data_IF_916550557054
#
_entry.id   IF_916550557054
#
_cell.length_a   1.000
_cell.length_b   1.000
_cell.length_c   1.000
_cell.angle_alpha   90.00
_cell.angle_beta   90.00
_cell.angle_gamma   90.00
#
_symmetry.space_group_name_H-M   'P 1'
#
loop_
_entity.id
_entity.type
_entity.pdbx_description
1 polymer ?
#
# COMPACT_ATOMS: atom_id res chain seq x y z
N UNK A 1 -9.52 -29.48 -0.83
CA UNK A 1 -8.59 -28.06 -0.87
C UNK A 1 -9.51 -27.23 -2.13
N UNK A 2 -10.88 -28.38 -2.08
CA UNK A 2 -12.11 -27.78 -3.47
C UNK A 2 -12.76 -27.13 -2.42
N UNK A 3 -13.32 -27.49 -1.19
CA UNK A 3 -14.42 -26.82 -0.63
C UNK A 3 -14.25 -25.54 -0.13
N UNK A 4 -13.39 -24.34 -0.14
CA UNK A 4 -12.89 -22.78 -0.12
C UNK A 4 -13.68 -22.44 -1.64
N UNK A 5 -13.55 -22.98 -3.00
CA UNK A 5 -14.00 -22.29 -4.22
C UNK A 5 -15.38 -22.55 -4.28
N UNK A 6 -16.16 -23.78 -3.99
CA UNK A 6 -17.46 -23.73 -3.40
C UNK A 6 -18.22 -23.12 -2.28
N UNK A 7 -17.72 -22.34 -1.73
CA UNK A 7 -18.35 -21.75 -0.72
C UNK A 7 -18.16 -19.81 -1.11
N UNK A 8 -17.48 -19.85 -2.17
CA UNK A 8 -17.33 -18.58 -2.22
C UNK A 8 -18.40 -18.25 -3.33
N UNK A 9 -18.27 -18.87 -4.17
CA UNK A 9 -19.69 -19.14 -5.71
C UNK A 9 -21.16 -19.21 -4.92
N UNK A 10 -21.52 -19.66 -3.88
CA UNK A 10 -22.32 -19.90 -3.16
C UNK A 10 -22.88 -18.81 -2.19
N UNK A 11 -22.09 -17.78 -2.17
CA UNK A 11 -22.20 -16.78 -1.50
C UNK A 11 -22.73 -15.48 -2.57
N UNK A 12 -21.86 -15.58 -3.54
CA UNK A 12 -22.54 -14.58 -4.80
C UNK A 12 -24.09 -15.36 -5.69
N UNK A 13 -24.51 -16.64 -5.09
CA UNK A 13 -25.72 -16.85 -5.56
C UNK A 13 -27.05 -16.22 -4.77
N UNK A 14 -26.77 -15.80 -3.26
CA UNK A 14 -27.64 -15.31 -2.48
C UNK A 14 -27.72 -14.18 -2.35
N UNK A 15 -27.12 -13.35 -3.31
CA UNK A 15 -26.83 -11.71 -3.14
C UNK A 15 -28.20 -11.53 -4.13
N UNK A 16 -29.01 -10.65 -4.04
CA UNK A 16 -30.05 -9.86 -5.00
C UNK A 16 -30.00 -8.33 -5.91
N UNK A 17 -30.42 -9.06 -7.16
CA UNK A 17 -30.02 -7.67 -7.98
C UNK A 17 -29.42 -5.89 -8.01
N UNK A 18 -30.17 -5.78 -7.25
CA UNK A 18 -29.69 -4.76 -6.40
C UNK A 18 -28.29 -4.46 -5.90
N UNK A 19 -28.45 -5.80 -4.95
CA UNK A 19 -27.50 -5.84 -4.44
C UNK A 19 -25.28 -6.42 -5.18
N UNK A 20 -25.64 -7.10 -6.59
CA UNK A 20 -25.27 -7.09 -7.92
C UNK A 20 -24.55 -6.00 -8.60
N UNK A 21 -25.27 -4.93 -7.86
CA UNK A 21 -24.93 -3.52 -8.86
C UNK A 21 -24.00 -2.60 -8.03
N UNK A 22 -23.99 -2.60 -7.08
CA UNK A 22 -22.85 -2.32 -5.84
C UNK A 22 -22.05 -2.45 -5.19
N UNK A 23 -21.68 -3.74 -5.67
CA UNK A 23 -20.15 -4.34 -5.56
C UNK A 23 -19.37 -3.83 -5.59
N UNK A 24 -18.20 -4.03 -4.60
CA UNK A 24 -16.64 -3.04 -4.60
C UNK A 24 -16.01 -4.15 -4.21
N UNK A 25 -14.66 -3.82 -5.10
CA UNK A 25 -13.33 -4.79 -4.97
C UNK A 25 -12.62 -3.31 -4.52
N UNK A 26 -12.27 -3.82 -2.96
CA UNK A 26 -11.30 -2.89 -2.37
C UNK A 26 -10.04 -3.76 -2.50
N UNK A 27 -8.64 -2.72 -3.30
CA UNK A 27 -7.64 -3.57 -3.53
C UNK A 27 -6.68 -2.57 -2.96
N UNK A 28 -5.85 -3.21 -2.06
CA UNK A 28 -4.80 -1.87 -1.69
C UNK A 28 -3.03 -2.15 -3.02
N UNK A 29 -2.64 -1.13 -3.31
CA UNK A 29 -0.80 -1.12 -4.10
C UNK A 29 -0.26 -0.47 -3.64
N UNK A 30 0.73 -0.31 -4.18
CA UNK A 30 2.48 0.32 -3.67
C UNK A 30 3.26 -0.12 -4.50
N UNK A 31 4.23 0.35 -4.60
CA UNK A 31 5.35 0.50 -5.46
C UNK A 31 6.48 0.03 -4.43
N UNK A 32 7.62 -0.53 -4.57
CA UNK A 32 8.66 -1.02 -4.39
C UNK A 32 9.86 -1.05 -4.94
N UNK A 33 11.13 -0.10 -4.38
CA UNK A 33 12.51 -0.45 -5.29
C UNK A 33 13.61 -1.42 -4.20
N UNK A 34 13.93 -2.21 -5.24
CA UNK A 34 15.66 -3.02 -4.88
C UNK A 34 16.22 -3.16 -5.73
N UNK A 35 17.59 -3.61 -5.29
CA UNK A 35 18.60 -3.84 -5.72
C UNK A 35 19.23 -5.29 -6.26
N UNK A 36 19.97 -5.59 -7.64
CA UNK A 36 20.31 -6.36 -7.70
C UNK A 36 21.55 -7.06 -8.50
N UNK A 37 21.68 -8.26 -8.33
CA UNK A 37 23.21 -8.66 -9.09
C UNK A 37 22.84 -8.04 -10.49
N UNK A 38 23.66 -7.80 -11.40
CA UNK A 38 23.67 -7.34 -12.77
C UNK A 38 23.87 -8.89 -13.67
N UNK A 39 23.01 -9.26 -14.58
CA UNK A 39 23.27 -10.22 -15.55
C UNK A 39 24.52 -9.75 -16.55
N UNK A 40 25.40 -10.97 -16.55
CA UNK A 40 26.50 -10.51 -17.50
C UNK A 40 25.97 -10.51 -19.38
N UNK A 41 24.53 -10.14 -19.10
CA UNK A 41 24.04 -10.08 -20.61
C UNK A 41 24.51 -9.00 -21.20
N UNK A 42 24.61 -8.98 -22.37
CA UNK A 42 24.64 -7.60 -23.35
C UNK A 42 23.38 -6.75 -23.46
N UNK A 43 23.46 -5.46 -23.02
CA UNK A 43 22.53 -4.68 -23.43
C UNK A 43 22.43 -4.21 -24.70
N UNK A 44 20.88 -3.57 -25.19
CA UNK A 44 21.61 -2.57 -26.44
C UNK A 44 22.12 -1.38 -26.23
N UNK A 45 21.91 -0.81 -25.34
CA UNK A 45 22.53 0.55 -25.26
C UNK A 45 23.86 -0.10 -23.95
N UNK A 46 24.68 0.69 -24.06
CA UNK A 46 26.44 0.51 -22.88
C UNK A 46 25.27 1.26 -21.57
N UNK A 47 24.60 2.40 -21.70
CA UNK A 47 24.11 3.31 -20.38
C UNK A 47 22.79 2.30 -19.67
N UNK A 48 22.44 1.60 -20.57
CA UNK A 48 21.16 0.33 -19.42
C UNK A 48 22.06 -0.30 -18.20
N UNK A 49 20.72 -0.67 -17.28
CA UNK A 49 21.34 -1.64 -16.33
C UNK A 49 19.94 -1.92 -15.74
N UNK A 50 19.79 -3.24 -15.30
CA UNK A 50 19.41 -4.31 -14.31
C UNK A 50 19.57 -4.13 -13.17
N UNK A 51 20.58 -3.46 -12.58
CA UNK A 51 20.94 -3.37 -11.22
C UNK A 51 19.78 -3.14 -10.44
N UNK A 52 19.18 -2.52 -10.73
CA UNK A 52 17.83 -1.68 -9.73
C UNK A 52 16.51 -1.83 -10.27
N UNK A 53 15.73 -2.56 -9.87
CA UNK A 53 14.32 -2.97 -9.78
C UNK A 53 13.15 -2.23 -9.02
N UNK A 54 12.29 -1.37 -9.91
CA UNK A 54 11.11 -1.08 -9.17
C UNK A 54 10.21 -1.54 -9.82
N UNK A 55 9.15 -1.77 -8.98
CA UNK A 55 8.04 -2.83 -9.13
C UNK A 55 6.98 -1.97 -7.95
N UNK A 56 5.99 -1.70 -8.84
CA UNK A 56 4.41 -1.72 -8.76
C UNK A 56 4.20 -2.91 -8.59
N UNK A 57 2.57 -2.94 -7.37
CA UNK A 57 1.79 -4.16 -6.94
C UNK A 57 0.98 -3.89 -6.68
N UNK A 58 -0.78 -4.33 -6.79
CA UNK A 58 -1.37 -4.88 -6.33
C UNK A 58 -1.87 -6.39 -5.02
N UNK A 59 -3.28 -5.80 -4.19
CA UNK A 59 -3.63 -7.06 -3.93
C UNK A 59 -5.16 -6.78 -3.35
N UNK A 60 -5.47 -7.82 -4.10
CA UNK A 60 -7.36 -7.49 -4.05
C UNK A 60 -7.52 -7.85 -2.47
N UNK A 61 -8.07 -7.07 -1.48
CA UNK A 61 -8.47 -7.64 -0.21
C UNK A 61 -9.89 -8.09 -0.12
N UNK A 62 -10.79 -7.66 -0.28
CA UNK A 62 -12.33 -7.98 0.09
C UNK A 62 -13.57 -7.88 -0.85
N UNK A 63 -14.44 -8.16 -1.70
CA UNK A 63 -15.40 -7.94 -2.06
C UNK A 63 -16.72 -7.30 -1.31
N UNK A 64 -16.80 -6.38 -1.33
CA UNK A 64 -18.03 -6.37 -0.80
C UNK A 64 -19.27 -5.23 -1.29
N UNK A 65 -20.26 -5.14 -0.83
CA UNK A 65 -21.67 -5.03 -1.07
C UNK A 65 -21.72 -3.76 -0.32
N UNK A 66 -21.89 -2.56 -1.09
CA UNK A 66 -22.42 -1.08 0.13
C UNK A 66 -24.23 -0.71 -0.42
N UNK A 67 -24.64 -1.24 0.85
CA UNK A 67 -25.91 -0.80 0.94
C UNK A 67 -26.04 0.75 1.73
N UNK A 68 -25.95 1.41 1.48
CA UNK A 68 -26.67 2.85 2.10
C UNK A 68 -26.00 2.99 3.42
N UNK A 69 -24.54 2.48 3.53
CA UNK A 69 -23.83 2.61 4.57
C UNK A 69 -23.99 1.33 5.81
N UNK A 70 -24.45 0.25 5.05
CA UNK A 70 -23.95 -1.03 5.72
C UNK A 70 -23.50 -2.21 4.59
N UNK A 71 -22.22 -2.58 5.39
CA UNK A 71 -21.04 -3.15 4.47
C UNK A 71 -21.41 -4.53 4.37
N UNK A 72 -21.80 -5.29 3.54
CA UNK A 72 -21.67 -6.76 3.30
C UNK A 72 -20.39 -7.25 2.96
N UNK A 73 -19.72 -7.97 3.00
CA UNK A 73 -18.37 -8.79 2.91
C UNK A 73 -18.84 -10.31 2.18
N UNK A 74 -18.62 -10.03 1.00
CA UNK A 74 -18.99 -11.27 0.48
C UNK A 74 -18.03 -12.01 0.08
N UNK A 75 -16.47 -11.82 -0.07
CA UNK A 75 -15.25 -12.14 -0.21
C UNK A 75 -14.18 -11.67 0.36
N UNK A 76 -13.15 -12.18 1.53
CA UNK A 76 -12.00 -11.57 1.30
C UNK A 76 -10.92 -12.79 1.37
N UNK A 77 -9.53 -12.62 1.28
CA UNK A 77 -8.75 -13.20 1.18
C UNK A 77 -8.55 -13.05 3.46
N UNK A 78 -7.96 -14.69 3.47
CA UNK A 78 -8.00 -15.22 4.64
C UNK A 78 -6.54 -14.54 5.13
N UNK A 79 -5.60 -14.18 4.39
CA UNK A 79 -4.03 -14.09 4.67
C UNK A 79 -3.55 -12.61 3.93
N UNK A 80 -4.34 -11.25 4.24
CA UNK A 80 -4.08 -10.17 2.89
C UNK A 80 -2.41 -10.20 2.58
N UNK A 81 -1.61 -10.56 4.01
CA UNK A 81 -0.06 -9.90 4.03
C UNK A 81 0.59 -11.31 3.65
N UNK A 82 0.09 -12.42 2.75
CA UNK A 82 1.04 -13.30 2.04
C UNK A 82 1.16 -12.73 1.00
N UNK A 83 2.21 -13.20 0.24
CA UNK A 83 3.29 -12.74 -0.83
C UNK A 83 2.41 -13.37 -2.22
N UNK A 84 2.05 -14.35 -2.05
CA UNK A 84 1.37 -15.12 -2.91
C UNK A 84 -0.44 -14.66 -3.92
N UNK A 85 -0.51 -13.27 -2.76
CA UNK A 85 -1.87 -12.48 -3.58
C UNK A 85 -1.22 -11.67 -4.04
N UNK A 86 0.05 -10.86 -4.22
CA UNK A 86 1.02 -9.92 -4.13
C UNK A 86 0.85 -9.94 -5.77
N UNK A 87 -0.07 -8.75 -6.96
CA UNK A 87 0.04 -9.17 -8.14
C UNK A 87 0.88 -7.87 -8.69
N UNK A 88 2.27 -8.25 -9.68
CA UNK A 88 2.33 -7.19 -10.44
C UNK A 88 1.70 -6.75 -11.36
N UNK A 89 1.56 -5.03 -11.33
CA UNK A 89 1.26 -3.95 -12.11
C UNK A 89 2.62 -3.75 -13.20
N UNK A 90 3.67 -3.46 -12.75
CA UNK A 90 4.52 -2.87 -13.30
C UNK A 90 5.98 -3.20 -12.93
N UNK A 91 6.92 -3.75 -13.76
CA UNK A 91 8.37 -3.70 -13.20
C UNK A 91 9.18 -3.15 -14.20
N UNK A 92 9.93 -2.43 -13.44
CA UNK A 92 11.28 -1.44 -14.52
C UNK A 92 12.39 -1.48 -13.82
N UNK A 93 13.41 -1.50 -15.08
CA UNK A 93 14.94 -1.61 -14.35
C UNK A 93 15.65 -0.30 -14.07
N UNK A 94 14.99 0.49 -13.28
CA UNK A 94 15.67 1.63 -12.30
C UNK A 94 15.47 1.60 -10.66
N UNK A 95 16.77 2.84 -10.61
CA UNK A 95 16.88 2.99 -9.29
C UNK A 95 15.32 3.73 -8.47
N UNK A 96 15.60 3.56 -7.44
CA UNK A 96 14.35 4.43 -6.82
C UNK A 96 14.69 6.14 -6.72
N UNK A 97 13.92 6.77 -6.65
CA UNK A 97 14.18 7.57 -6.83
C UNK A 97 12.59 8.57 -7.05
N UNK A 98 12.52 9.66 -5.79
CA UNK A 98 11.55 10.74 -5.42
C UNK A 98 10.70 10.74 -6.86
N UNK A 99 11.12 10.75 -7.93
CA UNK A 99 10.48 11.53 -9.38
C UNK A 99 10.16 9.92 -9.73
N UNK A 100 10.75 9.06 -9.45
CA UNK A 100 10.07 7.73 -10.25
C UNK A 100 9.07 7.27 -9.60
N UNK A 101 8.87 7.31 -8.07
CA UNK A 101 7.98 6.74 -7.33
C UNK A 101 6.59 7.90 -7.44
N UNK A 102 7.27 9.77 -7.54
CA UNK A 102 5.95 10.41 -7.89
C UNK A 102 5.21 9.94 -9.37
N UNK A 103 6.00 9.47 -10.27
CA UNK A 103 5.61 9.69 -11.60
C UNK A 103 4.44 7.52 -11.29
N UNK A 104 5.06 7.26 -10.76
CA UNK A 104 4.52 5.89 -10.44
C UNK A 104 3.31 6.27 -10.16
N UNK A 105 2.94 6.84 -8.83
CA UNK A 105 2.23 7.23 -8.82
C UNK A 105 1.16 7.65 -9.25
N UNK A 106 1.60 8.97 -9.89
CA UNK A 106 0.83 9.04 -11.21
C UNK A 106 -0.23 8.80 -12.03
N UNK A 107 1.05 7.74 -12.53
CA UNK A 107 0.61 6.77 -13.44
C UNK A 107 -0.65 5.86 -12.89
N UNK A 108 -0.41 5.09 -11.85
CA UNK A 108 -1.56 4.42 -11.13
C UNK A 108 -2.82 4.89 -10.85
N UNK A 109 -2.94 5.97 -10.60
CA UNK A 109 -3.59 6.87 -9.75
C UNK A 109 -4.71 7.63 -11.04
N UNK A 110 -3.84 7.54 -12.41
CA UNK A 110 -4.39 8.09 -13.44
C UNK A 110 -5.17 7.06 -14.34
N UNK A 111 -4.79 5.47 -14.66
CA UNK A 111 -5.34 4.59 -14.98
C UNK A 111 -6.10 4.38 -13.46
N UNK A 112 -6.53 4.40 -12.42
CA UNK A 112 -7.36 4.05 -11.03
C UNK A 112 -8.76 5.15 -12.18
N UNK A 113 -8.44 6.16 -12.15
CA UNK A 113 -9.64 7.41 -12.72
C UNK A 113 -10.36 6.60 -13.79
N UNK A 114 -9.23 6.41 -14.67
CA UNK A 114 -10.27 5.92 -16.12
C UNK A 114 -10.87 4.68 -15.71
N UNK A 115 -10.75 3.85 -14.72
CA UNK A 115 -11.13 2.57 -14.84
C UNK A 115 -12.58 2.50 -15.01
N UNK A 116 -13.07 1.79 -15.44
CA UNK A 116 -15.01 1.54 -15.65
C UNK A 116 -15.12 0.35 -14.85
N UNK A 117 -16.30 0.16 -14.50
CA UNK A 117 -17.10 -1.18 -13.63
C UNK A 117 -16.67 -2.02 -14.48
N UNK A 118 -16.04 -3.05 -13.76
CA UNK A 118 -15.79 -4.71 -14.67
C UNK A 118 -17.13 -5.82 -14.30
N UNK A 119 -17.74 -5.68 -15.75
CA UNK A 119 -19.13 -6.61 -16.30
C UNK A 119 -18.68 -8.11 -16.40
N UNK A 120 -18.99 -8.87 -15.16
CA UNK A 120 -19.14 -10.56 -14.95
C UNK A 120 -20.42 -10.97 -15.75
N UNK A 121 -20.62 -11.43 -16.52
CA UNK A 121 -21.52 -12.42 -16.82
C UNK A 121 -22.03 -13.97 -15.84
N UNK A 122 -22.75 -13.59 -15.13
CA UNK A 122 -22.88 -14.85 -14.35
C UNK A 122 -24.27 -15.79 -14.26
N UNK A 123 -24.04 -17.32 -14.22
CA UNK A 123 -25.51 -17.57 -14.41
C UNK A 123 -26.65 -17.34 -13.83
N UNK A 124 -26.59 -16.18 -12.75
CA UNK A 124 -27.33 -16.22 -11.81
C UNK A 124 -27.65 -14.48 -12.52
N UNK A 125 -27.08 -13.65 -13.60
CA UNK A 125 -27.32 -12.45 -13.73
C UNK A 125 -26.13 -11.64 -13.86
N UNK A 126 -25.94 -10.24 -14.38
CA UNK A 126 -24.27 -9.93 -14.45
C UNK A 126 -24.26 -8.85 -13.31
N UNK A 127 -22.78 -9.18 -12.95
CA UNK A 127 -22.22 -8.48 -11.89
C UNK A 127 -21.27 -7.51 -12.16
N UNK A 128 -21.64 -5.97 -11.40
CA UNK A 128 -21.26 -4.91 -11.51
C UNK A 128 -20.06 -4.21 -10.39
N UNK A 129 -18.59 -5.11 -10.94
CA UNK A 129 -17.79 -4.49 -9.85
C UNK A 129 -17.17 -2.84 -9.81
N UNK A 130 -17.14 -2.21 -9.28
CA UNK A 130 -16.22 -1.17 -8.94
C UNK A 130 -15.27 -1.55 -8.47
N UNK A 131 -14.24 -1.09 -8.67
CA UNK A 131 -12.72 -0.71 -7.97
C UNK A 131 -12.15 0.23 -6.98
N UNK A 132 -11.79 -0.30 -6.12
CA UNK A 132 -11.34 0.90 -4.68
C UNK A 132 -9.85 0.59 -4.43
N UNK A 133 -8.91 1.48 -5.27
CA UNK A 133 -7.49 1.16 -5.00
C UNK A 133 -6.55 2.09 -4.05
N UNK A 134 -6.35 1.48 -2.99
CA UNK A 134 -5.87 2.03 -1.78
C UNK A 134 -4.46 2.03 -1.45
N UNK A 135 -3.41 3.18 -1.99
CA UNK A 135 -2.26 3.35 -1.91
C UNK A 135 -1.48 3.09 -0.25
N UNK A 136 -1.52 2.14 -0.06
CA UNK A 136 -1.28 1.56 1.56
C UNK A 136 0.29 0.61 1.53
N UNK A 137 0.82 0.22 0.66
CA UNK A 137 1.69 -0.63 0.39
C UNK A 137 2.97 -0.54 0.15
N UNK A 138 3.29 1.15 1.05
CA UNK A 138 3.75 1.62 0.31
C UNK A 138 5.06 2.31 1.59
N UNK A 139 6.51 2.13 1.60
CA UNK A 139 7.27 3.17 2.56
C UNK A 139 7.55 4.44 3.10
N UNK A 140 7.19 4.58 4.59
CA UNK A 140 7.41 6.23 4.90
C UNK A 140 8.07 6.91 4.10
N UNK A 141 9.26 6.49 3.27
CA UNK A 141 10.37 7.08 2.78
C UNK A 141 9.25 7.96 1.12
N UNK A 142 8.51 7.39 0.76
CA UNK A 142 8.13 7.25 -0.29
C UNK A 142 6.83 8.69 0.25
N UNK A 143 6.47 8.57 1.44
CA UNK A 143 5.47 9.45 2.00
C UNK A 143 6.22 10.91 2.02
N UNK A 144 7.25 10.94 2.02
CA UNK A 144 8.12 11.84 2.32
C UNK A 144 8.33 13.00 1.41
N UNK A 145 8.37 12.00 -0.17
CA UNK A 145 8.42 12.53 -1.44
C UNK A 145 7.01 13.08 -1.73
N UNK A 146 5.65 12.24 -1.63
CA UNK A 146 4.77 12.45 -1.74
C UNK A 146 4.20 13.65 -1.62
N UNK A 147 4.84 14.36 0.12
CA UNK A 147 3.90 15.32 1.28
C UNK A 147 5.13 16.51 0.71
N UNK A 148 6.01 16.38 -0.05
CA UNK A 148 6.81 17.61 -0.05
C UNK A 148 7.57 17.29 1.36
N UNK A 149 7.50 16.55 2.35
CA UNK A 149 8.28 16.76 3.62
C UNK A 149 9.95 16.80 3.07
N UNK A 150 10.56 17.72 3.66
CA UNK A 150 11.81 17.49 3.27
C UNK A 150 12.84 16.56 4.01
N UNK A 151 12.30 16.13 5.34
CA UNK A 151 13.09 15.46 6.40
C UNK A 151 12.45 14.18 6.95
N UNK A 152 13.36 13.09 6.74
CA UNK A 152 12.20 11.82 7.20
C UNK A 152 12.22 11.93 8.55
N UNK A 153 12.69 13.19 9.11
CA UNK A 153 12.36 13.30 10.87
C UNK A 153 11.20 13.66 11.38
N UNK A 154 10.04 14.18 10.38
CA UNK A 154 9.61 15.03 10.27
C UNK A 154 8.08 13.92 10.23
N UNK A 155 7.32 13.58 11.12
CA UNK A 155 5.94 13.33 11.10
C UNK A 155 5.36 13.40 9.84
N UNK A 156 4.86 12.33 8.83
CA UNK A 156 3.92 12.62 7.23
C UNK A 156 2.64 12.86 7.75
N UNK A 157 1.72 12.44 8.77
CA UNK A 157 0.58 13.06 8.92
C UNK A 157 0.33 14.42 9.91
N UNK A 158 1.13 14.83 10.71
CA UNK A 158 1.21 16.24 11.16
C UNK A 158 2.06 17.58 10.97
N UNK A 159 3.32 16.64 10.32
CA UNK A 159 4.22 17.72 10.08
C UNK A 159 5.33 17.86 11.32
N UNK A 160 4.69 17.56 12.48
CA UNK A 160 5.68 18.03 13.52
C UNK A 160 6.97 16.96 13.75
N UNK A 161 8.12 17.76 14.45
CA UNK A 161 9.75 17.45 14.91
C UNK A 161 9.52 16.77 15.93
N UNK A 162 10.42 16.22 15.89
CA UNK A 162 10.99 15.26 17.07
C UNK A 162 10.43 16.35 18.60
N UNK A 163 10.94 17.62 18.48
CA UNK A 163 11.12 18.67 19.35
C UNK A 163 9.45 18.38 20.12
N UNK A 164 8.28 19.03 19.29
CA UNK A 164 7.20 19.37 19.26
C UNK A 164 6.58 18.39 19.82
N UNK A 165 6.80 17.04 19.37
CA UNK A 165 5.79 16.28 19.86
C UNK A 165 5.77 15.58 21.21
N UNK A 166 7.34 16.01 21.99
CA UNK A 166 7.03 15.97 23.21
C UNK A 166 6.05 17.01 24.40
N UNK A 167 5.39 18.18 23.07
CA UNK A 167 4.53 18.89 23.57
C UNK A 167 3.39 18.37 23.71
N UNK A 168 2.28 17.89 24.73
CA UNK A 168 1.70 17.20 24.32
C UNK A 168 -0.19 18.41 24.54
N UNK A 169 0.45 19.75 24.97
CA UNK A 169 -0.85 20.52 24.78
C UNK A 169 -0.97 21.45 23.47
N UNK A 170 0.21 20.75 22.56
CA UNK A 170 0.32 21.47 21.40
C UNK A 170 -0.69 20.55 19.87
N UNK A 171 -1.78 20.50 19.44
CA UNK A 171 -2.72 19.76 19.08
C UNK A 171 -2.73 20.55 17.53
N UNK A 172 -1.64 19.80 16.14
CA UNK A 172 -1.91 20.35 14.97
C UNK A 172 -3.03 19.55 13.88
N UNK A 173 -3.88 20.72 13.41
CA UNK A 173 -4.52 20.00 12.26
C UNK A 173 -3.87 19.08 11.39
N UNK A 174 -4.44 18.01 11.20
CA UNK A 174 -4.09 17.03 9.64
C UNK A 174 -4.71 17.09 9.10
N UNK A 175 -3.92 17.29 7.68
CA UNK A 175 -4.32 16.82 6.57
C UNK A 175 -5.32 15.65 5.82
N UNK A 176 -6.06 15.38 5.49
CA UNK A 176 -6.98 14.26 5.54
C UNK A 176 -6.64 13.69 4.18
N UNK A 177 -6.05 14.00 3.28
CA UNK A 177 -5.30 13.62 2.08
C UNK A 177 -4.47 12.57 2.84
N UNK A 178 -3.39 13.09 3.30
CA UNK A 178 -2.21 12.08 4.16
C UNK A 178 -2.90 10.67 4.66
N UNK A 179 -3.91 10.63 5.21
CA UNK A 179 -4.66 9.53 6.18
C UNK A 179 -4.41 9.07 4.89
N UNK A 180 -5.24 8.84 4.06
CA UNK A 180 -5.16 7.75 2.49
C UNK A 180 -3.98 6.64 2.47
N UNK A 181 -2.80 7.07 2.93
CA UNK A 181 -1.64 6.59 3.09
C UNK A 181 -1.61 5.21 3.96
N UNK A 182 -2.52 5.29 5.11
CA UNK A 182 -2.36 4.88 6.44
C UNK A 182 -0.91 4.45 6.67
N UNK A 183 -0.95 3.43 8.03
CA UNK A 183 0.03 3.14 8.50
C UNK A 183 1.26 2.28 8.24
N UNK A 184 2.51 2.36 8.04
CA UNK A 184 3.48 1.43 7.29
C UNK A 184 3.71 1.38 8.96
N UNK A 185 3.11 -0.05 9.40
CA UNK A 185 3.17 -1.31 10.58
C UNK A 185 5.18 -1.82 10.43
N UNK A 186 5.48 -1.72 9.45
CA UNK A 186 7.27 -2.58 9.01
C UNK A 186 7.94 -1.37 9.73
N UNK A 187 7.63 -0.53 9.11
CA UNK A 187 8.30 0.56 9.72
C UNK A 187 8.58 1.03 11.01
N UNK A 188 7.44 1.17 11.85
CA UNK A 188 7.04 1.22 12.86
C UNK A 188 8.01 0.40 13.93
N UNK A 189 7.60 -1.14 13.66
CA UNK A 189 8.53 -1.69 14.68
C UNK A 189 10.11 -1.53 14.47
N UNK A 190 10.28 -1.30 13.09
CA UNK A 190 11.91 -1.10 12.80
C UNK A 190 12.37 0.21 13.52
N UNK A 191 11.62 0.99 13.89
CA UNK A 191 12.18 2.53 14.29
C UNK A 191 12.10 2.34 15.67
N UNK A 192 11.05 1.81 16.07
CA UNK A 192 10.85 1.54 17.34
C UNK A 192 11.87 0.39 18.39
N UNK A 193 12.30 -0.67 17.68
CA UNK A 193 13.31 -0.73 18.11
C UNK A 193 14.59 -0.21 17.99
N UNK A 194 14.86 0.61 17.06
CA UNK A 194 16.13 1.00 17.29
C UNK A 194 16.17 2.18 18.07
N UNK A 195 15.19 2.92 18.47
CA UNK A 195 14.85 3.92 19.26
C UNK A 195 15.11 3.33 20.88
N UNK A 196 14.75 2.10 20.98
CA UNK A 196 15.20 0.86 22.61
C UNK A 196 16.66 0.76 22.48
N UNK A 197 17.11 0.51 21.38
CA UNK A 197 18.60 -0.07 21.31
C UNK A 197 19.15 1.53 21.07
N UNK A 198 18.78 2.93 21.02
CA UNK A 198 19.67 4.22 21.37
C UNK A 198 19.53 4.62 22.41
N UNK A 199 17.72 4.05 23.41
CA UNK A 199 17.85 4.61 24.78
C UNK A 199 19.11 3.61 26.05
N UNK A 200 18.73 2.24 25.53
CA UNK A 200 19.45 1.05 26.10
C UNK A 200 21.45 1.45 26.20
N UNK A 201 21.39 1.62 24.73
CA UNK A 201 23.07 2.51 24.92
C UNK A 201 23.46 3.75 25.82
N UNK A 202 22.33 5.05 25.35
CA UNK A 202 22.60 5.75 26.24
C UNK A 202 22.54 5.67 27.60
N UNK A 203 21.53 4.61 28.51
CA UNK A 203 21.38 4.29 30.02
C UNK A 203 22.60 3.56 30.54
N UNK A 204 23.45 3.04 29.39
CA UNK A 204 24.69 1.89 29.93
C UNK A 204 25.53 2.91 29.48
N UNK A 205 25.87 4.13 29.09
CA UNK A 205 27.12 4.99 29.21
C UNK A 205 26.56 6.19 30.38
N UNK A 206 25.45 6.55 30.46
CA UNK A 206 25.27 6.96 31.96
C UNK A 206 25.36 5.83 33.00
N UNK A 207 25.93 4.78 33.16
CA UNK A 207 25.88 4.28 34.73
C UNK A 207 27.12 3.90 34.35
N UNK A 208 28.31 3.84 33.90
CA UNK A 208 29.71 3.40 33.42
C UNK A 208 30.42 4.25 32.87
N UNK A 209 29.81 5.86 32.69
CA UNK A 209 30.82 6.75 32.35
C UNK A 209 31.01 7.55 32.95
N UNK A 210 30.55 7.48 34.56
CA UNK A 210 31.51 8.02 36.41
C UNK A 210 32.69 7.10 36.47
#
# INVERSE_FOLDING_TARGET
MEDEGSSRIRSLETCTEEEKKTMELLTKWGSDGSQQSQFKQNFENNTDSDSNIFQSSLVPLRLQINNNGQKKTIWQYPVPSSPRYCRPIRIRFIHETKDVTNNEIEYVESQARNLTKTEILTATGILYITHILLPTMVDAKIYNAATNTTSTMRCYICGLTSKEFNCLSRRKEVNPETLRFGLSILHARIRLFESLLHISRTSYLLKNGS
#
